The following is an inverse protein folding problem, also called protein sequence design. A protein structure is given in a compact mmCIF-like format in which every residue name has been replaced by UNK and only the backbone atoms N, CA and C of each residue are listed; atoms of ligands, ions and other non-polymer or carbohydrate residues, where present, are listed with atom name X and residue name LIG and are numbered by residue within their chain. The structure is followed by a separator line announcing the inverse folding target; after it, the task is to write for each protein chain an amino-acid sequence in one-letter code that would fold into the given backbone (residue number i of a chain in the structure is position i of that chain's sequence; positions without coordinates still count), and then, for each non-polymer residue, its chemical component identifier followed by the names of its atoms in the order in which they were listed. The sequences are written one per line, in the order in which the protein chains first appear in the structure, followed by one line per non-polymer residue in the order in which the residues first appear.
data_IF_964542814703
#
_entry.id   IF_964542814703
#
_cell.length_a   1.000
_cell.length_b   1.000
_cell.length_c   1.000
_cell.angle_alpha   90.00
_cell.angle_beta   90.00
_cell.angle_gamma   90.00
#
_symmetry.space_group_name_H-M   'P 1'
#
loop_
_entity.id
_entity.type
_entity.pdbx_description
1 polymer ?
#
# COMPACT_ATOMS: atom_id res chain seq x y z
N UNK A 1 -3.67 0.43 20.02
CA UNK A 1 -3.26 1.56 18.84
C UNK A 1 -4.09 1.04 17.53
N UNK A 2 -4.33 1.86 17.05
CA UNK A 2 -5.65 1.69 15.93
C UNK A 2 -5.04 2.60 14.57
N UNK A 3 -4.93 1.47 13.72
CA UNK A 3 -4.25 2.49 12.75
C UNK A 3 -5.45 2.14 11.31
N UNK A 4 -5.22 3.09 10.25
CA UNK A 4 -6.20 2.92 9.18
C UNK A 4 -5.05 2.17 7.76
N UNK A 5 -5.78 1.29 7.76
CA UNK A 5 -5.63 0.48 6.43
C UNK A 5 -4.96 1.26 5.12
N UNK A 6 -4.61 1.11 3.91
CA UNK A 6 -4.10 1.58 3.34
C UNK A 6 -5.23 1.81 1.77
N UNK A 7 -5.36 0.57 1.71
CA UNK A 7 -6.58 0.26 0.95
C UNK A 7 -7.99 0.34 1.43
N UNK A 8 -8.26 0.14 2.32
CA UNK A 8 -9.82 -0.59 2.98
C UNK A 8 -10.11 0.74 3.84
N UNK A 9 -9.63 1.86 3.99
CA UNK A 9 -9.37 3.42 4.59
C UNK A 9 -10.01 3.06 5.81
N UNK A 10 -10.57 1.32 6.63
CA UNK A 10 -10.97 0.71 7.95
C UNK A 10 -10.00 1.50 8.70
N UNK A 11 -9.87 1.68 9.95
CA UNK A 11 -9.46 1.65 11.00
C UNK A 11 -9.54 0.07 11.93
N UNK A 12 -8.05 -0.17 12.18
CA UNK A 12 -8.10 -1.26 12.58
C UNK A 12 -6.85 -1.36 13.68
N UNK A 13 -7.46 -2.26 15.15
CA UNK A 13 -6.56 -2.57 15.42
C UNK A 13 -5.35 -3.13 15.52
N UNK A 14 -4.01 -2.32 16.00
CA UNK A 14 -2.70 -2.93 15.68
C UNK A 14 -2.50 -3.92 16.70
N UNK A 15 -3.33 -5.20 16.34
CA UNK A 15 -2.97 -6.40 16.77
C UNK A 15 -1.93 -7.62 16.49
N UNK A 16 -1.20 -6.85 15.41
CA UNK A 16 0.13 -7.56 15.19
C UNK A 16 -0.20 -8.52 13.94
N UNK A 17 -1.17 -7.81 13.71
CA UNK A 17 -2.04 -9.12 12.21
C UNK A 17 -2.35 -7.68 11.13
N UNK A 18 -1.42 -7.38 10.38
CA UNK A 18 -1.15 -7.06 9.33
C UNK A 18 0.34 -6.72 9.24
N UNK A 19 0.13 -5.45 7.81
CA UNK A 19 1.55 -5.32 7.49
C UNK A 19 2.12 -3.84 7.87
N UNK A 20 2.97 -3.84 8.59
CA UNK A 20 3.26 -1.77 8.44
C UNK A 20 4.72 -1.60 7.70
N UNK A 21 4.80 -1.27 6.78
CA UNK A 21 5.84 -1.11 5.68
C UNK A 21 5.71 0.62 5.56
N UNK A 22 7.06 1.16 5.87
CA UNK A 22 7.41 2.62 5.82
C UNK A 22 6.43 3.57 6.19
N UNK A 23 5.49 3.29 7.54
CA UNK A 23 4.53 3.95 8.01
C UNK A 23 3.15 3.77 7.59
N UNK A 24 2.88 2.61 6.90
CA UNK A 24 2.16 3.03 5.87
C UNK A 24 1.74 1.31 6.52
N UNK A 25 0.09 1.33 7.32
CA UNK A 25 -0.69 0.48 7.75
C UNK A 25 -1.55 -0.38 6.76
N UNK A 26 -1.52 -1.59 6.53
CA UNK A 26 -2.18 -2.75 5.84
C UNK A 26 -2.62 -3.71 6.56
N UNK A 27 -4.08 -3.79 6.93
CA UNK A 27 -5.00 -4.65 7.54
C UNK A 27 -4.90 -6.32 7.05
N UNK A 28 -5.05 -7.29 7.99
CA UNK A 28 -4.40 -8.89 7.71
C UNK A 28 -5.94 -9.58 6.37
N UNK A 29 -6.95 -8.59 6.85
CA UNK A 29 -7.56 -8.75 5.61
C UNK A 29 -7.03 -8.24 3.94
N UNK A 30 -6.66 -7.03 4.06
CA UNK A 30 -6.13 -6.67 2.92
C UNK A 30 -4.63 -7.16 2.42
N UNK A 31 -4.08 -7.79 3.00
CA UNK A 31 -3.13 -8.55 2.99
C UNK A 31 -2.90 -9.97 2.21
N UNK A 32 -3.86 -10.57 3.25
CA UNK A 32 -4.66 -12.00 2.59
C UNK A 32 -5.06 -11.15 0.73
N UNK A 33 -5.77 -10.44 0.81
CA UNK A 33 -6.09 -10.36 -0.31
C UNK A 33 -5.00 -9.96 -1.66
N UNK A 34 -4.21 -8.77 -1.17
CA UNK A 34 -3.09 -8.76 -2.33
C UNK A 34 -2.08 -10.22 -2.45
N UNK A 35 -1.90 -11.15 -1.22
CA UNK A 35 -1.42 -12.72 -1.56
C UNK A 35 -2.30 -13.79 -2.63
N UNK A 36 -3.34 -13.21 -2.30
CA UNK A 36 -4.18 -14.12 -2.96
C UNK A 36 -4.71 -13.11 -4.83
N UNK A 37 -4.09 -11.87 -4.88
CA UNK A 37 -4.47 -11.12 -6.02
C UNK A 37 -3.82 -12.17 -7.17
N UNK A 38 -4.28 -11.99 -8.25
CA UNK A 38 -3.81 -12.41 -9.80
C UNK A 38 -3.73 -11.50 -10.42
N UNK A 39 -3.21 -11.45 -11.61
CA UNK A 39 -2.84 -10.28 -12.81
C UNK A 39 -4.22 -10.14 -13.46
N UNK A 40 -5.08 -11.23 -13.69
CA UNK A 40 -6.59 -10.93 -14.26
C UNK A 40 -7.65 -10.37 -13.48
N UNK A 41 -7.17 -10.06 -12.04
CA UNK A 41 -8.31 -9.95 -11.15
C UNK A 41 -8.56 -8.56 -11.14
N UNK A 42 -10.23 -7.77 -11.66
CA UNK A 42 -10.62 -6.66 -11.98
C UNK A 42 -9.71 -5.70 -11.18
N UNK A 43 -8.90 -5.98 -9.40
CA UNK A 43 -8.75 -5.06 -8.28
C UNK A 43 -6.97 -4.87 -8.69
N UNK A 44 -6.04 -6.11 -9.23
CA UNK A 44 -4.47 -5.89 -9.71
C UNK A 44 -4.35 -4.42 -9.67
N UNK A 45 -4.57 -3.87 -10.37
CA UNK A 45 -4.25 -2.49 -10.85
C UNK A 45 -4.62 -1.38 -9.51
N UNK A 46 -5.35 -1.69 -8.52
CA UNK A 46 -5.63 -0.67 -7.55
C UNK A 46 -4.37 -1.22 -5.99
N UNK A 47 -4.39 -2.77 -5.92
CA UNK A 47 -3.29 -2.79 -5.48
C UNK A 47 -2.07 -2.62 -5.45
N UNK A 48 -1.81 -2.73 -6.88
CA UNK A 48 -0.33 -2.27 -7.55
C UNK A 48 -0.08 -0.79 -7.69
N UNK A 49 -1.00 -0.16 -7.60
CA UNK A 49 -0.79 1.33 -7.16
C UNK A 49 -0.63 1.76 -5.85
N UNK A 50 -1.04 1.43 -5.05
CA UNK A 50 -1.00 1.36 -3.81
C UNK A 50 0.27 1.19 -2.92
N UNK A 51 0.36 -0.01 -3.58
CA UNK A 51 1.89 -0.47 -3.27
C UNK A 51 3.39 0.10 -3.52
N UNK A 52 2.89 1.02 -5.15
CA UNK A 52 3.72 1.64 -5.59
C UNK A 52 3.86 2.92 -4.68
N UNK A 53 3.01 3.67 -4.62
CA UNK A 53 2.67 4.42 -3.38
C UNK A 53 3.61 4.49 -2.45
N UNK A 54 3.82 3.11 -1.18
CA UNK A 54 4.54 2.85 -0.36
C UNK A 54 5.66 3.16 -0.75
N UNK A 55 6.32 2.56 -2.12
CA UNK A 55 7.88 2.29 -1.96
C UNK A 55 8.41 3.94 -3.00
N UNK A 56 7.39 4.24 -4.10
CA UNK A 56 7.89 5.71 -4.88
C UNK A 56 7.87 6.82 -4.19
N UNK A 57 6.93 7.19 -2.67
CA UNK A 57 7.15 7.97 -1.79
C UNK A 57 8.78 8.25 -0.95
N UNK A 58 9.00 9.21 -1.49
CA UNK A 58 10.41 9.40 -0.38
C UNK A 58 10.03 9.34 0.80
N UNK A 59 10.60 8.24 1.34
CA UNK A 59 10.59 8.08 2.99
C UNK A 59 10.97 9.31 3.76
N UNK A 60 9.79 9.52 4.60
CA UNK A 60 10.37 10.98 5.15
C UNK A 60 11.50 11.18 5.91
N UNK A 61 11.93 12.25 5.27
CA UNK A 61 13.60 11.91 4.69
C UNK A 61 14.07 12.93 3.65
N UNK A 62 13.39 14.11 3.45
CA UNK A 62 13.53 15.49 2.54
C UNK A 62 14.06 14.78 1.36
N UNK A 63 13.41 14.76 -0.05
CA UNK A 63 13.89 15.40 -1.47
C UNK A 63 13.24 15.49 -2.03
N UNK A 64 12.78 16.28 -3.10
CA UNK A 64 12.23 16.45 -4.72
C UNK A 64 13.04 15.37 -5.21
N UNK A 65 11.87 13.97 -5.56
CA UNK A 65 12.40 13.78 -6.78
C UNK A 65 11.15 13.84 -7.46
N UNK A 66 11.00 14.62 -8.86
CA UNK A 66 10.19 14.95 -9.73
C UNK A 66 9.36 13.54 -9.95
N UNK A 67 8.35 13.34 -10.79
CA UNK A 67 7.77 11.98 -10.62
C UNK A 67 8.04 12.30 -12.71
N UNK A 68 8.30 11.84 -13.12
CA UNK A 68 8.60 12.20 -14.87
C UNK A 68 9.29 10.66 -15.35
N UNK A 69 8.98 9.72 -15.09
CA UNK A 69 9.27 8.61 -16.00
C UNK A 69 8.03 7.51 -15.58
N UNK A 70 7.06 7.63 -15.19
CA UNK A 70 5.87 6.81 -15.13
C UNK A 70 4.56 6.62 -16.31
N UNK A 71 4.80 7.59 -17.28
CA UNK A 71 3.96 7.78 -18.55
C UNK A 71 4.03 6.73 -19.34
N UNK A 72 4.49 5.50 -19.28
CA UNK A 72 4.76 4.47 -20.23
C UNK A 72 5.06 3.25 -19.77
N UNK A 73 3.78 2.69 -18.57
CA UNK A 73 3.53 1.91 -18.67
C UNK A 73 1.71 1.76 -18.18
#
# INVERSE_FOLDING_TARGET
MVENCLFCRQQRPVTGEGLLIRGYFICAACEAKITLLYREDPDYDFYLNGLKKIWHSPGDGNCEIMAEEFRLW
#
